data_IF_722171231709
#
_entry.id   IF_722171231709
#
_cell.length_a   1.000
_cell.length_b   1.000
_cell.length_c   1.000
_cell.angle_alpha   90.00
_cell.angle_beta   90.00
_cell.angle_gamma   90.00
#
_symmetry.space_group_name_H-M   'P 1'
#
loop_
_entity.id
_entity.type
_entity.pdbx_description
1 polymer ?
#
# COMPACT_ATOMS: atom_id res chain seq x y z
N UNK A 1 9.91 -8.45 -11.18
CA UNK A 1 8.65 -7.40 -10.60
C UNK A 1 7.92 -7.53 -11.53
N UNK A 2 6.72 -7.23 -11.35
CA UNK A 2 5.39 -7.77 -11.95
C UNK A 2 5.37 -6.22 -12.95
N UNK A 3 4.25 -6.60 -13.75
CA UNK A 3 4.12 -5.52 -14.70
C UNK A 3 3.23 -4.60 -14.28
N UNK A 4 2.23 -4.87 -13.23
CA UNK A 4 1.17 -4.19 -13.34
C UNK A 4 1.37 -4.17 -11.24
N UNK A 5 1.63 -3.19 -10.79
CA UNK A 5 1.97 -3.17 -9.51
C UNK A 5 0.45 -3.11 -8.60
N UNK A 6 0.49 -3.67 -7.23
CA UNK A 6 -1.05 -3.26 -6.76
C UNK A 6 -0.83 -1.63 -6.38
N UNK A 7 -1.53 -0.52 -6.66
CA UNK A 7 -1.29 0.63 -6.40
C UNK A 7 -2.84 1.15 -5.38
N UNK A 8 -2.72 1.96 -4.51
CA UNK A 8 -3.55 2.59 -3.74
C UNK A 8 -3.32 4.58 -3.95
N UNK A 9 -4.48 5.10 -3.61
CA UNK A 9 -4.46 6.29 -3.58
C UNK A 9 -4.23 6.98 -2.15
N UNK A 10 -3.55 8.15 -2.54
CA UNK A 10 -2.53 8.63 -1.39
C UNK A 10 -3.44 9.32 -0.21
N UNK A 11 -5.28 9.32 -0.49
CA UNK A 11 -6.18 9.25 1.17
C UNK A 11 -6.69 8.36 1.64
N UNK A 12 -6.14 7.08 0.64
CA UNK A 12 -6.47 5.31 1.69
C UNK A 12 -5.68 5.54 2.79
N UNK A 13 -6.71 5.34 3.82
CA UNK A 13 -6.77 4.90 5.21
C UNK A 13 -5.69 3.71 5.07
N UNK A 14 -4.76 3.87 6.55
CA UNK A 14 -3.68 2.83 6.71
C UNK A 14 -4.99 1.83 6.72
N UNK A 15 -5.90 1.61 7.88
CA UNK A 15 -6.55 0.63 7.99
C UNK A 15 -6.75 -0.74 6.68
N UNK A 16 -7.27 0.82 5.35
CA UNK A 16 -7.60 0.10 4.30
C UNK A 16 -6.41 -0.74 3.35
N UNK A 17 -5.43 0.04 3.59
CA UNK A 17 -3.72 -0.58 2.84
C UNK A 17 -3.84 -1.82 3.40
N UNK A 18 -3.75 -2.14 4.88
CA UNK A 18 -3.73 -3.10 5.70
C UNK A 18 -4.70 -4.54 4.99
N UNK A 19 -6.11 -4.17 5.03
CA UNK A 19 -7.07 -5.11 4.41
C UNK A 19 -7.12 -5.45 2.84
N UNK A 20 -6.09 -4.54 2.22
CA UNK A 20 -5.67 -4.72 0.67
C UNK A 20 -4.41 -5.75 0.50
N UNK A 21 -3.30 -5.64 1.72
CA UNK A 21 -2.31 -6.04 1.37
C UNK A 21 -2.60 -7.53 2.03
N UNK A 22 -3.55 -7.98 3.04
CA UNK A 22 -3.59 -9.36 3.06
C UNK A 22 -4.84 -10.08 2.27
N UNK A 23 -5.61 -9.63 1.61
CA UNK A 23 -6.68 -10.13 0.60
C UNK A 23 -5.86 -10.07 -0.45
N UNK A 24 -4.76 -9.48 -0.96
CA UNK A 24 -3.63 -9.78 -2.46
C UNK A 24 -2.64 -10.57 -1.81
N UNK A 25 -2.36 -10.84 -0.62
CA UNK A 25 -1.16 -11.79 0.07
C UNK A 25 0.24 -11.86 -0.47
N UNK A 26 0.10 -9.65 -0.75
CA UNK A 26 1.48 -9.10 -1.14
C UNK A 26 1.98 -8.40 0.27
N UNK A 27 2.83 -8.07 0.18
CA UNK A 27 4.20 -6.88 1.43
C UNK A 27 3.99 -5.44 0.98
N UNK A 28 3.45 -5.04 -0.21
CA UNK A 28 3.93 -3.88 -0.52
C UNK A 28 2.83 -3.20 -1.57
N UNK A 29 2.35 -1.58 -1.23
CA UNK A 29 1.94 -1.18 -2.06
C UNK A 29 1.87 0.01 -3.01
N UNK A 30 2.22 0.66 -3.77
CA UNK A 30 2.36 2.00 -4.56
C UNK A 30 1.33 2.77 -3.98
N UNK A 31 1.55 3.98 -3.82
CA UNK A 31 0.89 5.10 -3.65
C UNK A 31 1.21 5.98 -4.83
N UNK A 32 0.09 6.46 -5.03
CA UNK A 32 -0.19 7.52 -6.53
C UNK A 32 -1.08 8.45 -6.05
N UNK A 33 -0.95 9.58 -6.56
CA UNK A 33 -1.61 10.83 -6.71
C UNK A 33 -2.06 11.18 -8.24
N UNK A 34 -3.87 10.73 -8.40
CA UNK A 34 -3.98 10.26 -9.94
C UNK A 34 -3.23 9.32 -10.68
N UNK A 35 -2.49 9.77 -11.84
CA UNK A 35 -1.65 8.72 -12.49
C UNK A 35 0.02 8.94 -12.12
N UNK A 36 0.44 9.90 -10.99
CA UNK A 36 1.29 10.13 -11.00
C UNK A 36 2.00 8.94 -9.60
N UNK A 37 2.72 8.40 -10.09
CA UNK A 37 3.54 7.98 -8.41
C UNK A 37 4.07 8.65 -7.68
N UNK A 38 3.36 8.52 -6.39
CA UNK A 38 4.63 9.54 -5.33
C UNK A 38 5.36 8.52 -4.11
N UNK A 39 4.96 7.17 -3.85
CA UNK A 39 5.13 6.87 -2.76
C UNK A 39 5.53 5.36 -2.79
N UNK A 40 5.86 4.62 -2.21
CA UNK A 40 5.65 2.98 -1.51
C UNK A 40 5.37 3.07 -0.03
N UNK A 41 4.38 1.92 0.52
CA UNK A 41 4.32 1.75 1.27
C UNK A 41 4.13 -0.16 1.51
N UNK A 42 4.90 -0.19 2.68
CA UNK A 42 5.35 -1.58 2.80
C UNK A 42 4.68 -2.25 4.52
N UNK A 43 4.32 -3.33 4.69
CA UNK A 43 3.55 -3.73 5.68
C UNK A 43 4.64 -3.90 7.23
N UNK A 44 6.17 -4.02 6.87
CA UNK A 44 6.91 -3.13 7.74
C UNK A 44 6.74 -1.78 8.27
N UNK A 45 6.24 -0.96 7.47
CA UNK A 45 6.30 0.62 8.04
C UNK A 45 5.00 0.82 8.75
N UNK A 46 3.70 -0.09 8.37
CA UNK A 46 2.37 -0.39 8.87
C UNK A 46 2.52 -1.03 10.48
N UNK A 47 3.23 -2.01 10.85
CA UNK A 47 3.53 -2.60 12.06
C UNK A 47 4.25 -1.30 12.96
N UNK A 48 5.50 -0.97 12.05
CA UNK A 48 6.41 0.22 13.13
C UNK A 48 5.43 1.34 13.51
N UNK A 49 3.98 1.66 12.47
CA UNK A 49 2.93 3.08 12.45
C UNK A 49 1.96 1.98 13.80
N UNK A 50 2.02 1.20 14.32
CA UNK A 50 1.09 0.04 15.18
C UNK A 50 0.15 0.22 14.47
N UNK A 51 -0.22 0.23 12.99
CA UNK A 51 -1.79 -0.24 12.57
C UNK A 51 -1.90 -1.16 12.51
N UNK A 52 -1.04 -2.41 12.16
CA UNK A 52 -0.87 -3.41 12.09
C UNK A 52 -0.37 -4.29 13.77
#
# INVERSE_FOLDING_TARGET
MKKDPYVIKKETLAYNAVAKIQDKKITSLVVVDGKKVIGALNIHDLFRAGVM
#
